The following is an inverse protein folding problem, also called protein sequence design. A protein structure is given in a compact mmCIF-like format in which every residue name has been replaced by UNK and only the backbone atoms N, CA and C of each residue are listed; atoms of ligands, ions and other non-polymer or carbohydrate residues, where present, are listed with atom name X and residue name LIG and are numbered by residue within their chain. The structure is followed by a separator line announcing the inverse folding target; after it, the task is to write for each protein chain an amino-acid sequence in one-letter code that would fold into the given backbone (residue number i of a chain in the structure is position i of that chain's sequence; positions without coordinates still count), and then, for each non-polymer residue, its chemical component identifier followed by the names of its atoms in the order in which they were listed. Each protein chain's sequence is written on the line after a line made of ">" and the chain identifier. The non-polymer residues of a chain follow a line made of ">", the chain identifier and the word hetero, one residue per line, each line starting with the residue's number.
data_IF_607720610931
#
_entry.id   IF_607720610931
#
_cell.length_a   1.000
_cell.length_b   1.000
_cell.length_c   1.000
_cell.angle_alpha   90.00
_cell.angle_beta   90.00
_cell.angle_gamma   90.00
#
_symmetry.space_group_name_H-M   'P 1'
#
loop_
_entity.id
_entity.type
_entity.pdbx_description
1 polymer ?
#
# COMPACT_ATOMS: atom_id res chain seq x y z
N UNK A 1 0.53 8.19 -0.09
CA UNK A 1 -0.12 9.01 0.87
C UNK A 1 -0.80 8.57 1.88
N UNK A 2 -0.96 9.37 2.89
CA UNK A 2 -1.71 8.90 4.21
C UNK A 2 -2.59 9.44 4.35
N UNK A 3 -4.15 8.93 4.65
CA UNK A 3 -5.09 9.68 5.39
C UNK A 3 -5.89 9.30 6.70
N UNK A 4 -5.68 10.11 7.82
CA UNK A 4 -6.36 10.22 9.37
C UNK A 4 -7.25 10.70 9.44
N UNK A 5 -7.87 10.60 10.20
CA UNK A 5 -8.92 10.94 11.01
C UNK A 5 -8.41 11.48 12.30
N UNK A 6 -9.76 12.95 12.74
CA UNK A 6 -9.02 12.95 14.27
C UNK A 6 -10.26 12.64 15.51
N UNK A 7 -9.90 12.25 16.28
CA UNK A 7 -10.38 11.45 17.28
C UNK A 7 -11.09 12.75 18.34
N UNK A 8 -12.05 12.56 18.69
CA UNK A 8 -12.36 13.68 20.12
C UNK A 8 -11.09 13.88 21.14
N UNK A 9 -10.58 13.01 21.26
CA UNK A 9 -9.60 13.30 22.24
C UNK A 9 -8.30 13.94 21.69
N UNK A 10 -8.43 14.35 20.44
CA UNK A 10 -7.57 15.26 19.55
C UNK A 10 -6.40 14.61 19.02
N UNK A 11 -6.28 12.91 19.08
CA UNK A 11 -5.25 12.45 18.96
C UNK A 11 -5.92 11.99 17.06
N UNK A 12 -4.85 11.49 16.34
CA UNK A 12 -5.14 11.24 14.73
C UNK A 12 -5.02 9.70 14.33
N UNK A 13 -6.23 9.34 13.92
CA UNK A 13 -5.57 8.10 13.73
C UNK A 13 -5.61 7.40 12.24
N UNK A 14 -4.72 7.03 11.94
CA UNK A 14 -4.72 6.50 10.67
C UNK A 14 -5.85 5.87 10.03
N UNK A 15 -6.60 6.33 9.02
CA UNK A 15 -7.34 5.39 8.16
C UNK A 15 -7.50 4.69 6.84
N UNK A 16 -6.38 5.14 6.12
CA UNK A 16 -6.12 4.27 4.81
C UNK A 16 -4.58 4.79 4.44
N UNK A 17 -3.79 4.13 3.70
CA UNK A 17 -2.86 4.30 3.28
C UNK A 17 -2.63 3.59 2.05
N UNK A 18 -2.47 4.96 0.95
CA UNK A 18 -2.45 4.32 -0.43
C UNK A 18 -0.76 4.54 -1.23
N UNK A 19 -0.81 3.35 -1.86
CA UNK A 19 0.72 3.82 -2.90
C UNK A 19 0.10 4.77 -3.97
N UNK A 20 1.32 5.28 -4.55
CA UNK A 20 1.26 6.23 -5.74
C UNK A 20 1.68 4.92 -7.00
N UNK A 21 0.61 5.17 -8.24
CA UNK A 21 1.11 4.20 -8.90
C UNK A 21 2.66 5.26 -9.66
N UNK A 22 3.38 4.67 -10.89
CA UNK A 22 4.34 5.55 -11.95
C UNK A 22 4.19 6.23 -12.97
N UNK A 23 2.57 5.99 -12.77
CA UNK A 23 1.96 7.12 -14.09
C UNK A 23 1.24 8.11 -13.58
N UNK A 24 1.63 9.45 -13.86
CA UNK A 24 0.74 10.75 -14.26
C UNK A 24 0.65 11.13 -15.69
N UNK A 25 -0.65 11.09 -16.15
CA UNK A 25 -0.56 11.77 -17.32
C UNK A 25 -2.64 13.02 -16.97
N UNK A 26 -1.70 13.92 -17.62
CA UNK A 26 -3.20 15.16 -18.07
C UNK A 26 -3.29 15.53 -16.52
N UNK A 27 -2.14 15.38 -15.15
CA UNK A 27 -2.71 15.91 -13.72
C UNK A 27 -2.89 14.90 -12.74
N UNK A 28 -3.46 13.47 -13.51
CA UNK A 28 -3.85 12.56 -13.16
C UNK A 28 -3.08 11.46 -12.40
N UNK A 29 -3.05 11.44 -11.11
CA UNK A 29 -1.83 10.42 -10.68
C UNK A 29 -2.82 8.92 -10.20
N UNK A 30 -2.09 7.75 -10.60
CA UNK A 30 -2.80 6.77 -10.54
C UNK A 30 -2.40 6.92 -8.90
N UNK A 31 -3.43 5.43 -8.00
CA UNK A 31 -3.05 5.51 -6.98
C UNK A 31 -4.01 4.20 -6.51
N UNK A 32 -3.17 3.29 -5.44
CA UNK A 32 -4.36 2.01 -5.24
C UNK A 32 -3.97 2.57 -3.34
N UNK A 33 -5.14 1.77 -2.61
CA UNK A 33 -5.16 1.29 -1.11
C UNK A 33 -3.90 0.22 -0.93
N UNK A 34 -3.29 0.71 0.01
CA UNK A 34 -2.14 -0.61 0.31
C UNK A 34 -2.89 -0.79 1.99
N UNK A 35 -3.29 -0.32 3.01
CA UNK A 35 -3.83 -0.60 4.30
C UNK A 35 -5.40 0.36 4.07
N UNK A 36 -6.77 -0.50 4.61
CA UNK A 36 -7.71 -0.08 5.18
C UNK A 36 -7.41 -0.17 5.99
N UNK A 37 -8.69 0.74 7.06
CA UNK A 37 -9.25 0.75 8.15
C UNK A 37 -10.44 -0.29 8.60
N UNK A 38 -10.12 -1.18 8.68
CA UNK A 38 -11.06 -2.46 9.23
C UNK A 38 -11.57 -3.26 10.74
N UNK A 39 -12.64 -3.12 10.69
CA UNK A 39 -13.70 -4.08 12.33
C UNK A 39 -11.74 -3.21 13.76
N UNK A 40 -11.68 -2.07 13.50
CA UNK A 40 -10.74 -1.34 14.40
C UNK A 40 -9.50 -1.58 14.29
N UNK A 41 -9.08 -1.92 13.47
CA UNK A 41 -7.49 -2.40 12.74
C UNK A 41 -7.02 -1.87 11.35
N UNK A 42 -5.81 -1.18 11.36
CA UNK A 42 -5.50 -1.18 9.67
C UNK A 42 -5.03 -2.77 9.02
N UNK A 43 -6.46 -3.39 7.95
CA UNK A 43 -5.52 -4.41 7.42
C UNK A 43 -5.15 -4.24 6.20
N UNK A 44 -4.38 -4.67 5.98
CA UNK A 44 -3.68 -4.85 4.20
C UNK A 44 -4.37 -5.39 3.53
N UNK A 45 -4.65 -4.83 2.27
CA UNK A 45 -5.47 -5.30 0.86
C UNK A 45 -4.55 -5.99 0.09
N UNK A 46 -5.03 -6.76 -0.50
CA UNK A 46 -4.72 -7.99 -1.41
C UNK A 46 -4.81 -7.22 -2.85
N UNK A 47 -4.22 -5.66 -2.98
CA UNK A 47 -4.82 -4.80 -4.22
C UNK A 47 -3.75 -4.71 -5.18
N UNK A 48 -2.31 -4.91 -4.56
CA UNK A 48 -1.15 -5.42 -5.57
C UNK A 48 0.05 -5.97 -4.88
N UNK A 49 1.04 -6.39 -5.31
CA UNK A 49 2.16 -6.42 -5.30
C UNK A 49 2.90 -5.99 -4.89
N UNK A 50 3.74 -6.14 -3.66
CA UNK A 50 4.68 -5.48 -3.78
C UNK A 50 5.34 -4.84 -4.73
N UNK A 51 6.15 -3.62 -4.80
CA UNK A 51 7.17 -3.82 -5.81
C UNK A 51 8.72 -4.54 -5.73
N UNK A 52 8.85 -5.11 -6.43
CA UNK A 52 9.97 -5.90 -6.85
C UNK A 52 11.14 -5.84 -6.03
N UNK A 53 11.54 -4.52 -5.82
CA UNK A 53 12.99 -3.93 -5.05
C UNK A 53 12.62 -4.30 -3.93
N UNK A 54 11.81 -4.37 -3.32
CA UNK A 54 11.47 -4.83 -1.65
C UNK A 54 11.77 -6.09 -1.44
N UNK A 55 11.22 -7.29 -2.63
CA UNK A 55 11.54 -8.44 -2.29
C UNK A 55 13.09 -8.81 -2.48
N UNK A 56 13.95 -7.96 -3.72
CA UNK A 56 15.32 -8.28 -3.47
C UNK A 56 16.48 -8.00 -2.64
N UNK A 57 15.54 -6.59 -1.86
CA UNK A 57 16.15 -6.02 -0.76
C UNK A 57 16.05 -6.62 0.07
N UNK A 58 15.06 -8.04 0.36
CA UNK A 58 14.87 -8.69 1.56
C UNK A 58 15.57 -10.54 0.94
N UNK A 59 16.28 -10.53 -0.19
CA UNK A 59 16.55 -11.45 -0.84
C UNK A 59 15.66 -12.62 -1.23
N UNK A 60 14.64 -12.00 -1.45
CA UNK A 60 13.64 -12.71 -2.37
C UNK A 60 13.36 -12.40 -4.00
N UNK A 61 13.86 -13.52 -4.72
CA UNK A 61 13.68 -14.05 -6.28
C UNK A 61 12.11 -14.39 -6.26
N UNK A 62 10.76 -13.21 -6.63
CA UNK A 62 9.51 -13.45 -6.97
C UNK A 62 9.68 -14.54 -7.89
N UNK A 63 10.41 -14.32 -8.87
CA UNK A 63 10.14 -15.27 -10.11
C UNK A 63 10.52 -16.60 -10.27
N UNK A 64 11.68 -16.94 -9.17
CA UNK A 64 11.75 -18.32 -8.56
C UNK A 64 10.82 -18.64 -7.96
N UNK A 65 10.00 -18.00 -6.85
CA UNK A 65 9.34 -18.37 -6.15
C UNK A 65 7.75 -18.61 -6.39
N UNK A 66 7.51 -17.75 -7.66
CA UNK A 66 6.26 -18.35 -8.27
C UNK A 66 6.63 -19.64 -9.36
N UNK A 67 7.68 -19.68 -9.49
CA UNK A 67 7.91 -21.17 -10.47
C UNK A 67 8.29 -20.85 -11.93
N UNK A 68 7.99 -19.55 -12.13
CA UNK A 68 8.59 -19.11 -13.62
C UNK A 68 9.54 -19.49 -13.95
N UNK A 69 9.99 -20.18 -14.94
CA UNK A 69 11.28 -20.50 -15.29
C UNK A 69 11.57 -20.31 -16.90
#
# INVERSE_FOLDING_TARGET
>A
MVHCSRLTGGRRQVTEILSLGRRVENGIIESSTVFEHRGGTLEAQANSMPAAEKFARAEFDVAALLGAR
#
